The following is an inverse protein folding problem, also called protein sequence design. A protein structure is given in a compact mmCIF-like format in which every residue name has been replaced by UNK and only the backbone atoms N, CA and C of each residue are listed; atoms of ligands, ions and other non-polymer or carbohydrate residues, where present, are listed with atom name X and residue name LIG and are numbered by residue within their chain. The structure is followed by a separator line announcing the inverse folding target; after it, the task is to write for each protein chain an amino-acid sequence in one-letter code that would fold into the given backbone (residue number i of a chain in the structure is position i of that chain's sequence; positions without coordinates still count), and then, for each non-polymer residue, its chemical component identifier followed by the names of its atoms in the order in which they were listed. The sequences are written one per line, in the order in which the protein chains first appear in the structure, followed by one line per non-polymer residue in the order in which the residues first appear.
data_IF_119471309815
#
_entry.id   IF_119471309815
#
_cell.length_a   1.000
_cell.length_b   1.000
_cell.length_c   1.000
_cell.angle_alpha   90.00
_cell.angle_beta   90.00
_cell.angle_gamma   90.00
#
_symmetry.space_group_name_H-M   'P 1'
#
loop_
_entity.id
_entity.type
_entity.pdbx_description
1 polymer ?
#
# COMPACT_ATOMS: atom_id res chain seq x y z
N UNK A 1 -43.25 50.28 12.04
CA UNK A 1 -41.27 49.93 11.37
C UNK A 1 -40.76 49.46 11.77
N UNK A 2 -40.10 49.52 13.19
CA UNK A 2 -39.54 48.75 13.78
C UNK A 2 -39.35 47.02 14.20
N UNK A 3 -40.22 46.43 13.58
CA UNK A 3 -40.09 44.89 13.55
C UNK A 3 -39.66 44.28 12.84
N UNK A 4 -39.61 45.02 11.78
CA UNK A 4 -38.91 44.42 10.21
C UNK A 4 -37.25 44.40 10.34
N UNK A 5 -36.96 45.45 10.81
CA UNK A 5 -35.74 45.89 11.18
C UNK A 5 -35.06 44.81 12.08
N UNK A 6 -35.47 44.29 13.23
CA UNK A 6 -35.19 43.74 14.00
C UNK A 6 -34.87 42.32 13.99
N UNK A 7 -36.22 42.03 12.75
CA UNK A 7 -36.36 40.18 12.74
C UNK A 7 -35.23 40.26 11.43
N UNK A 8 -34.56 41.16 10.70
CA UNK A 8 -33.77 41.18 9.52
C UNK A 8 -31.86 41.19 10.38
N UNK A 9 -31.83 41.50 11.67
CA UNK A 9 -30.37 41.55 12.39
C UNK A 9 -30.55 40.14 12.67
N UNK A 10 -31.82 39.80 13.30
CA UNK A 10 -31.73 38.06 13.94
C UNK A 10 -31.53 37.22 12.75
N UNK A 11 -32.05 37.29 11.45
CA UNK A 11 -31.68 36.09 10.30
C UNK A 11 -30.41 36.40 9.61
N UNK A 12 -30.10 37.76 9.73
CA UNK A 12 -28.15 38.14 9.47
C UNK A 12 -27.79 37.16 10.79
N UNK A 13 -27.66 37.64 11.64
CA UNK A 13 -27.08 37.02 12.83
C UNK A 13 -26.72 35.50 13.16
N UNK A 14 -28.41 34.84 12.80
CA UNK A 14 -28.22 33.33 12.13
C UNK A 14 -27.71 32.72 11.33
N UNK A 15 -27.36 33.48 10.01
CA UNK A 15 -27.03 33.29 9.15
C UNK A 15 -25.43 32.95 8.98
N UNK A 16 -24.43 34.49 9.63
CA UNK A 16 -23.54 33.92 10.29
C UNK A 16 -22.99 33.33 11.34
N UNK A 17 -23.73 33.02 11.55
CA UNK A 17 -23.60 31.64 12.91
C UNK A 17 -23.35 29.82 12.33
N UNK A 18 -23.96 29.71 10.82
CA UNK A 18 -23.44 28.85 10.08
C UNK A 18 -22.39 28.80 10.28
N UNK A 19 -21.45 27.81 10.53
CA UNK A 19 -20.39 27.28 10.25
C UNK A 19 -20.09 27.21 8.61
N UNK A 20 -19.24 28.32 8.04
CA UNK A 20 -19.35 27.44 6.54
C UNK A 20 -18.76 26.67 6.63
N UNK A 21 -19.38 25.27 6.27
CA UNK A 21 -18.94 23.73 6.66
C UNK A 21 -17.87 23.62 5.42
N UNK A 22 -16.53 24.27 5.39
CA UNK A 22 -15.56 23.49 4.24
C UNK A 22 -15.68 22.47 4.20
N UNK A 23 -15.49 21.89 3.41
CA UNK A 23 -16.05 20.60 2.68
C UNK A 23 -14.97 20.42 2.11
N UNK A 24 -14.50 19.28 2.68
CA UNK A 24 -12.34 19.11 2.30
C UNK A 24 -12.86 18.74 0.84
N UNK A 25 -12.64 19.67 0.15
CA UNK A 25 -12.53 19.03 -1.15
C UNK A 25 -11.50 17.89 -1.61
N UNK A 26 -11.87 16.97 -1.53
CA UNK A 26 -10.87 16.14 -1.85
C UNK A 26 -9.88 16.11 -3.42
N UNK A 27 -8.83 16.48 -3.18
CA UNK A 27 -7.75 17.09 -4.75
C UNK A 27 -7.92 15.05 -5.00
N UNK A 28 -8.20 14.66 -5.82
CA UNK A 28 -8.06 13.33 -6.28
C UNK A 28 -6.62 12.82 -6.07
N UNK A 29 -6.40 11.58 -6.04
CA UNK A 29 -4.98 11.15 -5.74
C UNK A 29 -4.17 11.11 -6.65
N UNK A 30 -3.30 11.91 -6.47
CA UNK A 30 -2.08 12.48 -7.21
C UNK A 30 -1.06 11.67 -7.07
N UNK A 31 -0.56 11.23 -8.34
CA UNK A 31 0.98 10.13 -8.27
C UNK A 31 1.87 10.71 -7.99
N UNK A 32 2.69 10.32 -7.12
CA UNK A 32 3.91 11.43 -6.74
C UNK A 32 5.05 10.44 -6.78
N UNK A 33 5.24 9.42 -7.30
CA UNK A 33 6.24 8.37 -7.78
C UNK A 33 5.82 7.24 -7.92
N UNK A 34 6.88 6.39 -8.85
CA UNK A 34 6.89 5.74 -9.66
C UNK A 34 8.09 4.75 -9.47
N UNK A 35 7.52 3.24 -8.87
CA UNK A 35 8.88 2.01 -9.07
C UNK A 35 8.71 0.87 -10.55
N UNK A 36 9.66 1.06 -10.98
CA UNK A 36 9.59 0.23 -12.35
C UNK A 36 10.66 -0.87 -11.95
N UNK A 37 10.52 -1.99 -12.25
CA UNK A 37 11.85 -3.40 -12.33
C UNK A 37 11.65 -3.61 -13.91
N UNK A 38 12.81 -3.40 -14.04
CA UNK A 38 13.50 -3.65 -15.56
C UNK A 38 13.30 -4.84 -16.29
N UNK A 39 13.36 -5.83 -15.38
CA UNK A 39 12.79 -7.11 -15.83
C UNK A 39 11.80 -7.04 -16.42
N UNK A 40 11.27 -7.63 -17.72
CA UNK A 40 10.20 -7.46 -18.48
C UNK A 40 9.15 -9.04 -18.32
N UNK A 41 9.75 -9.58 -17.52
CA UNK A 41 9.20 -10.96 -17.26
C UNK A 41 8.30 -11.16 -15.99
N UNK A 42 8.13 -10.68 -15.21
CA UNK A 42 7.50 -10.93 -13.83
C UNK A 42 6.61 -9.41 -13.71
N UNK A 43 5.35 -9.74 -13.44
CA UNK A 43 3.82 -8.82 -13.58
C UNK A 43 3.60 -9.23 -11.73
N UNK A 44 3.11 -7.95 -11.35
CA UNK A 44 2.28 -7.78 -10.12
C UNK A 44 1.14 -8.23 -9.96
N UNK A 45 0.78 -9.41 -9.28
CA UNK A 45 -0.83 -9.90 -8.81
C UNK A 45 -1.40 -9.39 -7.71
N UNK A 46 -0.15 -8.52 -6.79
CA UNK A 46 -0.92 -8.31 -5.25
C UNK A 46 0.01 -6.92 -4.82
N UNK A 47 -0.13 -5.80 -3.84
CA UNK A 47 0.18 -5.12 -3.12
C UNK A 47 0.16 -5.36 -2.01
N UNK A 48 0.90 -5.19 -0.87
CA UNK A 48 0.45 -4.79 0.69
C UNK A 48 1.35 -3.53 0.81
N UNK A 49 1.02 -2.69 1.56
CA UNK A 49 1.62 -1.34 2.31
C UNK A 49 1.73 -1.46 3.75
N UNK A 50 2.86 -1.29 3.72
CA UNK A 50 3.78 -0.86 6.10
C UNK A 50 3.67 0.60 5.86
N UNK A 51 4.72 0.63 6.70
CA UNK A 51 4.97 1.59 7.07
C UNK A 51 5.75 3.12 6.23
N UNK A 52 6.79 2.36 6.15
CA UNK A 52 7.75 3.06 5.13
C UNK A 52 8.02 2.24 3.53
N UNK A 53 7.71 0.49 3.67
CA UNK A 53 7.92 -0.17 2.35
C UNK A 53 6.35 -0.40 1.97
N UNK A 54 6.75 -1.29 0.82
CA UNK A 54 5.47 -1.84 0.36
C UNK A 54 6.06 -3.50 -0.08
N UNK A 55 4.98 -4.10 -0.60
CA UNK A 55 5.62 -5.56 -0.80
C UNK A 55 4.74 -6.04 -2.01
N UNK A 56 5.51 -6.66 -2.60
CA UNK A 56 4.24 -6.94 -3.90
C UNK A 56 4.60 -8.21 -4.30
N UNK A 57 3.94 -9.15 -4.56
CA UNK A 57 3.75 -10.10 -4.69
C UNK A 57 4.14 -10.05 -6.52
N UNK A 58 5.35 -11.03 -6.76
CA UNK A 58 5.67 -10.99 -7.67
C UNK A 58 5.81 -12.44 -8.90
N UNK A 59 4.64 -12.24 -9.94
CA UNK A 59 4.55 -13.94 -10.53
C UNK A 59 5.21 -13.50 -11.92
N UNK A 60 5.48 -14.26 -12.13
CA UNK A 60 6.04 -14.61 -13.79
C UNK A 60 7.21 -15.70 -13.98
N UNK A 61 7.96 -15.58 -15.29
CA UNK A 61 9.41 -16.80 -15.12
C UNK A 61 10.58 -16.50 -14.83
N UNK A 62 10.51 -15.71 -13.68
CA UNK A 62 11.73 -15.12 -12.54
C UNK A 62 11.27 -15.90 -11.26
N UNK A 63 12.08 -16.12 -10.42
CA UNK A 63 12.23 -16.98 -9.19
C UNK A 63 11.46 -15.96 -8.19
N UNK A 64 11.22 -14.98 -8.46
CA UNK A 64 11.13 -13.74 -7.09
C UNK A 64 9.15 -13.94 -7.40
N UNK A 65 9.35 -13.87 -5.64
CA UNK A 65 7.62 -14.24 -5.27
C UNK A 65 7.52 -13.13 -4.46
N UNK A 66 8.28 -12.23 -3.61
CA UNK A 66 8.48 -11.56 -2.71
C UNK A 66 9.47 -9.88 -3.61
N UNK A 67 9.14 -9.30 -3.31
CA UNK A 67 9.80 -7.77 -3.87
C UNK A 67 9.42 -6.37 -2.71
N UNK A 68 10.37 -6.16 -2.23
CA UNK A 68 10.34 -5.04 -0.74
C UNK A 68 10.66 -3.83 -1.89
N UNK A 69 9.76 -2.77 -1.90
CA UNK A 69 10.48 -1.43 -2.09
C UNK A 69 10.24 -0.63 -0.65
N UNK A 70 11.32 0.12 -0.78
CA UNK A 70 11.25 1.56 0.46
C UNK A 70 10.46 2.66 0.04
N UNK A 71 9.81 3.11 0.49
CA UNK A 71 8.58 4.36 -0.28
C UNK A 71 9.03 5.32 0.69
N UNK A 72 9.79 5.11 1.38
CA UNK A 72 10.21 6.28 2.56
C UNK A 72 10.13 7.59 2.15
N UNK A 73 10.95 7.66 1.03
CA UNK A 73 10.60 9.08 -0.39
C UNK A 73 10.08 8.69 -1.07
N UNK A 74 8.57 9.06 -0.97
CA UNK A 74 7.07 8.98 -1.82
C UNK A 74 7.48 8.92 -3.42
N UNK A 75 8.23 10.39 -3.68
CA UNK A 75 8.72 10.68 -5.15
C UNK A 75 10.07 9.40 -5.31
N UNK A 76 11.00 9.42 -4.64
CA UNK A 76 12.07 8.25 -5.06
C UNK A 76 12.06 6.61 -4.16
N UNK A 77 10.90 6.07 -4.88
CA UNK A 77 10.90 4.78 -4.63
C UNK A 77 11.89 3.63 -4.68
N UNK A 78 12.52 3.03 -4.10
CA UNK A 78 13.83 1.88 -4.33
C UNK A 78 13.58 0.85 -4.30
N UNK A 79 14.16 -0.09 -4.83
CA UNK A 79 14.64 -1.97 -4.49
C UNK A 79 14.98 -1.88 -2.98
N UNK A 80 14.39 -2.56 -2.39
CA UNK A 80 15.48 -3.13 -1.37
C UNK A 80 15.94 -4.61 -0.78
N UNK A 81 15.11 -5.53 -0.87
CA UNK A 81 15.20 -6.80 -1.20
C UNK A 81 13.81 -7.74 -2.08
N UNK A 82 14.35 -8.80 -2.43
CA UNK A 82 13.44 -10.20 -3.17
C UNK A 82 13.53 -11.22 -2.34
N UNK A 83 12.29 -11.98 -2.36
CA UNK A 83 12.40 -13.21 -1.75
C UNK A 83 12.01 -14.28 -2.98
N UNK A 84 12.66 -15.25 -3.01
CA UNK A 84 12.95 -16.63 -4.33
C UNK A 84 11.40 -17.38 -3.73
N UNK A 85 10.89 -18.17 -4.84
CA UNK A 85 9.94 -19.44 -4.95
C UNK A 85 11.06 -20.61 -6.19
N UNK A 86 10.43 -21.60 -6.16
CA UNK A 86 10.21 -22.31 -7.25
C UNK A 86 9.74 -21.95 -8.58
N UNK A 87 10.11 -22.18 -9.03
CA UNK A 87 9.66 -21.48 -10.75
C UNK A 87 8.37 -22.42 -11.15
N UNK A 88 7.88 -23.45 -10.92
CA UNK A 88 6.89 -23.97 -11.40
C UNK A 88 5.74 -23.89 -10.52
N UNK A 89 5.51 -22.69 -9.35
CA UNK A 89 4.55 -22.05 -8.22
C UNK A 89 4.37 -20.87 -9.00
N UNK A 90 2.63 -20.48 -9.28
CA UNK A 90 2.39 -19.20 -9.49
C UNK A 90 2.17 -18.40 -8.48
N UNK A 91 2.60 -17.00 -7.94
CA UNK A 91 2.29 -16.17 -6.99
C UNK A 91 0.95 -15.37 -7.41
N UNK A 92 0.12 -15.27 -6.00
CA UNK A 92 -1.22 -15.13 -6.35
C UNK A 92 -1.23 -13.53 -5.19
N UNK A 93 -0.94 -13.65 -4.06
CA UNK A 93 -1.06 -12.67 -3.10
C UNK A 93 -0.30 -12.13 -2.14
N UNK A 94 -0.22 -11.26 -1.65
CA UNK A 94 1.11 -10.87 -0.17
C UNK A 94 0.03 -10.89 1.18
N UNK A 95 0.56 -11.31 1.93
CA UNK A 95 0.28 -10.42 3.28
C UNK A 95 1.03 -9.85 4.24
N UNK A 96 1.60 -9.32 5.02
CA UNK A 96 2.52 -8.67 6.31
C UNK A 96 2.06 -8.68 7.61
N UNK A 97 2.66 -8.76 8.44
CA UNK A 97 2.02 -8.86 9.97
C UNK A 97 2.34 -7.45 10.40
N UNK A 98 2.03 -6.89 11.52
CA UNK A 98 1.79 -5.18 11.83
C UNK A 98 3.17 -5.31 12.28
N UNK A 99 4.17 -5.89 12.52
CA UNK A 99 5.86 -5.55 13.12
C UNK A 99 6.51 -5.65 11.85
N UNK A 100 5.82 -5.80 10.26
CA UNK A 100 6.56 -6.10 9.48
C UNK A 100 7.61 -7.33 9.44
N UNK A 101 7.98 -7.57 10.67
CA UNK A 101 8.71 -8.97 10.58
C UNK A 101 8.60 -10.18 9.62
N UNK A 102 7.39 -10.57 9.36
CA UNK A 102 6.62 -12.14 8.50
C UNK A 102 6.17 -11.24 7.57
N UNK A 103 6.48 -11.86 6.09
CA UNK A 103 5.32 -11.74 4.89
C UNK A 103 5.16 -13.30 4.66
N UNK A 104 3.82 -13.35 4.43
CA UNK A 104 3.16 -14.08 3.68
C UNK A 104 3.12 -13.94 2.19
N UNK A 105 3.07 -15.04 1.55
CA UNK A 105 2.77 -14.91 0.05
C UNK A 105 1.82 -16.60 -0.32
N UNK A 106 0.75 -16.20 -0.65
CA UNK A 106 -0.05 -17.08 -1.30
C UNK A 106 0.64 -17.61 -3.25
N UNK A 107 0.48 -19.06 -2.90
CA UNK A 107 0.87 -19.37 -4.10
C UNK A 107 -0.28 -20.36 -4.35
N UNK A 108 -0.05 -20.80 -5.72
CA UNK A 108 -0.81 -21.89 -6.26
C UNK A 108 -1.57 -23.29 -5.70
N UNK A 109 -0.63 -23.84 -4.78
CA UNK A 109 -0.94 -25.30 -3.84
C UNK A 109 -0.08 -25.06 -2.89
N UNK A 110 0.46 -23.62 -2.47
CA UNK A 110 1.48 -23.30 -1.22
C UNK A 110 2.10 -22.13 -0.85
N UNK A 111 1.76 -22.03 0.81
CA UNK A 111 2.04 -20.91 1.00
C UNK A 111 3.60 -20.62 1.37
N UNK A 112 4.40 -19.64 1.04
CA UNK A 112 5.34 -19.20 1.86
C UNK A 112 5.65 -18.03 2.35
N UNK A 113 6.39 -18.55 3.86
CA UNK A 113 6.27 -17.66 4.66
C UNK A 113 7.82 -17.36 4.93
N UNK A 114 7.94 -15.82 4.48
CA UNK A 114 9.38 -14.98 4.81
C UNK A 114 9.30 -14.40 6.07
N UNK A 115 10.69 -14.41 6.65
CA UNK A 115 10.86 -13.60 7.87
C UNK A 115 11.87 -12.82 6.87
N UNK A 116 11.52 -11.14 6.96
CA UNK A 116 11.34 -9.76 6.61
C UNK A 116 11.87 -9.11 7.51
N UNK A 117 12.28 -9.52 8.88
CA UNK A 117 12.89 -8.91 9.96
C UNK A 117 14.25 -7.93 9.26
N UNK A 118 14.99 -8.78 8.38
CA UNK A 118 15.72 -7.74 7.06
C UNK A 118 15.34 -7.53 5.95
N UNK A 119 14.52 -6.66 5.53
CA UNK A 119 14.24 -6.65 4.53
C UNK A 119 15.39 -6.42 3.30
N UNK A 120 15.66 -5.89 3.47
CA UNK A 120 17.30 -6.77 2.04
C UNK A 120 17.61 -8.08 2.16
N UNK A 121 16.98 -8.89 3.31
CA UNK A 121 17.76 -9.87 2.51
C UNK A 121 16.73 -11.09 3.75
N UNK A 122 15.54 -11.09 2.66
CA UNK A 122 14.06 -11.63 2.95
C UNK A 122 14.39 -13.12 2.84
N UNK A 123 14.25 -14.18 3.96
CA UNK A 123 14.79 -15.45 4.44
C UNK A 123 13.24 -16.40 4.20
N UNK A 124 13.26 -17.12 3.03
CA UNK A 124 12.01 -18.15 3.36
C UNK A 124 11.99 -19.07 3.99
N UNK A 125 11.11 -19.06 4.82
CA UNK A 125 11.09 -20.15 6.30
C UNK A 125 10.54 -21.85 5.35
N UNK A 126 10.70 -23.05 5.82
CA UNK A 126 10.25 -24.05 4.95
C UNK A 126 8.95 -23.94 4.58
N UNK A 127 8.56 -24.78 3.40
CA UNK A 127 7.02 -24.78 2.95
C UNK A 127 6.36 -25.80 3.77
N UNK A 128 5.20 -25.46 3.68
CA UNK A 128 4.31 -25.31 4.26
C UNK A 128 3.27 -25.90 2.94
N UNK A 129 3.35 -27.39 2.53
CA UNK A 129 2.02 -27.60 1.59
C UNK A 129 0.90 -28.06 2.75
N UNK A 130 -0.03 -27.74 1.75
CA UNK A 130 -1.96 -27.95 2.16
C UNK A 130 -2.12 -29.30 1.62
#
# INVERSE_FOLDING_TARGET
MRKKIVLSYILITLFLMFPLNSYAYETGATNIGTFSITDSLGTYEDVVGGSNYVYLAQAGVNDAALVIVDISVPTSPSLVGKGSRPLSHSIKCVDVNEDESIAVIGASTYVYVFNISNKGSPIRTDIISV
#
